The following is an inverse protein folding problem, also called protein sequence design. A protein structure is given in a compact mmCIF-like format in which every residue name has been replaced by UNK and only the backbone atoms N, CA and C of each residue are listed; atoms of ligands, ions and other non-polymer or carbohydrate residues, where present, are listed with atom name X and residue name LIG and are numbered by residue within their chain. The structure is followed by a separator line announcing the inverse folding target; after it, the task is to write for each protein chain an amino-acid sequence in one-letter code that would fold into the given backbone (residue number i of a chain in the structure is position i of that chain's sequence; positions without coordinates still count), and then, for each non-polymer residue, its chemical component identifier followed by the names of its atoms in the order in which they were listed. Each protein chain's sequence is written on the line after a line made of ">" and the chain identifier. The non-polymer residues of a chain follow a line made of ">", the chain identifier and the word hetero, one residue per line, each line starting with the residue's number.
data_IF_411190606137
#
_entry.id   IF_411190606137
#
_cell.length_a   1.000
_cell.length_b   1.000
_cell.length_c   1.000
_cell.angle_alpha   90.00
_cell.angle_beta   90.00
_cell.angle_gamma   90.00
#
_symmetry.space_group_name_H-M   'P 1'
#
loop_
_entity.id
_entity.type
_entity.pdbx_description
1 polymer ?
#
# COMPACT_ATOMS: atom_id res chain seq x y z
N UNK A 1 -22.48 10.28 -19.95
CA UNK A 1 -21.39 10.66 -18.96
C UNK A 1 -20.84 10.05 -18.32
N UNK A 2 -21.97 9.23 -17.34
CA UNK A 2 -20.57 8.37 -16.88
C UNK A 2 -19.76 7.32 -17.03
N UNK A 3 -20.45 6.64 -18.28
CA UNK A 3 -20.02 5.90 -19.48
C UNK A 3 -18.78 6.34 -20.02
N UNK A 4 -18.57 7.45 -20.63
CA UNK A 4 -17.71 7.91 -20.66
C UNK A 4 -16.27 8.63 -19.96
N UNK A 5 -16.56 8.46 -18.90
CA UNK A 5 -15.53 8.66 -17.90
C UNK A 5 -15.49 7.29 -17.70
N UNK A 6 -15.87 6.31 -17.34
CA UNK A 6 -15.36 5.19 -17.40
C UNK A 6 -15.03 4.77 -18.03
N UNK A 7 -15.38 4.82 -19.29
CA UNK A 7 -14.47 4.47 -20.60
C UNK A 7 -12.95 5.46 -20.70
N UNK A 8 -12.81 6.31 -19.97
CA UNK A 8 -11.64 7.06 -19.94
C UNK A 8 -10.86 6.77 -18.78
N UNK A 9 -11.17 5.70 -17.50
CA UNK A 9 -10.66 5.09 -17.02
C UNK A 9 -10.18 3.48 -17.50
N UNK A 10 -11.34 3.19 -18.39
CA UNK A 10 -11.13 1.93 -19.13
C UNK A 10 -10.17 2.00 -20.07
N UNK A 11 -9.70 3.07 -20.75
CA UNK A 11 -9.21 3.81 -21.70
C UNK A 11 -7.76 3.74 -21.26
N UNK A 12 -7.45 4.27 -20.02
CA UNK A 12 -6.00 4.26 -19.01
C UNK A 12 -5.35 2.81 -19.24
N UNK A 13 -6.60 1.84 -18.35
CA UNK A 13 -6.46 0.62 -18.08
C UNK A 13 -6.31 -0.35 -19.61
N UNK A 14 -6.88 0.15 -20.43
CA UNK A 14 -6.60 -0.30 -22.47
C UNK A 14 -5.02 -0.22 -22.52
N UNK A 15 -5.07 1.29 -22.49
CA UNK A 15 -3.51 1.59 -22.88
C UNK A 15 -2.30 0.65 -22.10
N UNK A 16 -2.72 -0.05 -21.14
CA UNK A 16 -2.00 -0.81 -20.43
C UNK A 16 -1.97 -2.37 -21.22
N UNK A 17 -2.44 -2.56 -21.76
CA UNK A 17 -2.63 -4.04 -22.98
C UNK A 17 -1.16 -4.33 -22.97
N UNK A 18 -0.59 -5.19 -21.39
CA UNK A 18 0.12 -5.64 -21.15
C UNK A 18 -0.35 -6.65 -22.42
N UNK A 19 1.43 -6.87 -23.08
CA UNK A 19 1.29 -8.81 -23.44
C UNK A 19 1.59 -9.73 -22.61
N UNK A 20 0.71 -10.25 -21.40
CA UNK A 20 1.36 -10.86 -20.12
C UNK A 20 1.21 -12.17 -20.76
N UNK A 21 2.55 -12.29 -21.23
CA UNK A 21 2.56 -14.13 -21.12
C UNK A 21 3.39 -14.11 -19.42
N UNK A 22 2.31 -14.73 -19.09
CA UNK A 22 2.13 -14.97 -17.69
C UNK A 22 3.78 -15.87 -17.32
N UNK A 23 4.79 -15.27 -16.61
CA UNK A 23 5.36 -16.33 -16.28
C UNK A 23 4.74 -16.19 -14.90
N UNK A 24 4.89 -17.74 -15.56
CA UNK A 24 4.13 -18.88 -14.51
C UNK A 24 5.83 -18.95 -13.21
N UNK A 25 6.01 -19.22 -12.51
CA UNK A 25 7.28 -19.67 -11.07
C UNK A 25 7.86 -20.63 -11.92
N UNK A 26 7.14 -21.33 -12.85
CA UNK A 26 8.14 -22.53 -13.21
C UNK A 26 8.83 -21.56 -14.39
N UNK A 27 8.97 -20.55 -15.32
CA UNK A 27 9.69 -19.96 -15.99
C UNK A 27 10.69 -19.40 -15.50
N UNK A 28 10.73 -19.21 -14.53
CA UNK A 28 12.37 -18.54 -13.37
C UNK A 28 12.88 -20.18 -12.52
N UNK A 29 12.07 -20.73 -12.89
CA UNK A 29 13.00 -22.27 -12.42
C UNK A 29 13.35 -23.29 -13.65
N UNK A 30 12.51 -23.15 -14.92
CA UNK A 30 12.31 -24.61 -15.83
C UNK A 30 12.90 -24.07 -17.00
N UNK A 31 13.96 -24.96 -17.06
CA UNK A 31 14.75 -24.93 -18.66
C UNK A 31 15.49 -23.47 -19.12
N UNK A 32 16.61 -23.55 -18.22
CA UNK A 32 17.87 -23.01 -18.27
C UNK A 32 18.56 -23.78 -19.39
N UNK A 33 18.45 -23.90 -20.30
CA UNK A 33 19.15 -24.47 -21.42
C UNK A 33 20.45 -25.33 -21.12
N UNK A 34 20.82 -26.66 -21.42
CA UNK A 34 21.94 -26.76 -20.92
C UNK A 34 22.04 -27.13 -19.09
N UNK A 35 21.51 -26.36 -18.26
CA UNK A 35 21.70 -27.13 -17.02
C UNK A 35 20.75 -27.66 -16.04
N UNK A 36 20.59 -29.04 -15.66
CA UNK A 36 19.77 -30.18 -15.01
C UNK A 36 20.26 -29.29 -13.47
N UNK A 37 18.81 -28.58 -12.46
CA UNK A 37 18.61 -27.98 -11.43
C UNK A 37 18.10 -29.26 -10.32
N UNK A 38 18.83 -28.86 -9.73
CA UNK A 38 18.26 -30.36 -8.42
C UNK A 38 16.77 -29.65 -8.12
N UNK A 39 16.05 -30.56 -7.12
CA UNK A 39 15.40 -29.93 -6.24
C UNK A 39 15.47 -29.14 -4.95
N UNK A 40 15.33 -27.77 -4.56
CA UNK A 40 15.49 -27.37 -3.23
C UNK A 40 15.29 -28.56 -1.97
N UNK A 41 16.63 -28.86 -1.40
CA UNK A 41 17.20 -29.21 0.08
C UNK A 41 16.55 -28.25 1.08
N UNK A 42 16.13 -28.51 2.03
CA UNK A 42 16.22 -27.49 3.54
C UNK A 42 16.90 -28.13 4.86
N UNK A 43 17.78 -27.75 5.32
CA UNK A 43 18.32 -28.48 6.87
C UNK A 43 18.34 -27.32 7.54
N UNK A 44 17.73 -27.43 8.81
CA UNK A 44 17.87 -26.55 10.08
C UNK A 44 18.28 -27.28 10.92
N UNK A 45 19.55 -26.10 11.24
CA UNK A 45 20.92 -26.88 12.75
C UNK A 45 20.89 -25.30 13.27
N UNK A 46 21.55 -25.53 14.70
CA UNK A 46 22.12 -24.60 15.66
C UNK A 46 23.38 -24.93 15.36
N UNK A 47 23.75 -23.70 14.67
CA UNK A 47 25.25 -23.04 15.00
C UNK A 47 26.16 -24.19 14.14
N UNK A 48 25.76 -24.23 12.76
CA UNK A 48 26.23 -25.30 12.07
C UNK A 48 27.08 -24.69 11.03
N UNK A 49 28.35 -25.44 10.88
CA UNK A 49 29.55 -24.46 9.81
C UNK A 49 28.77 -25.42 8.75
N UNK A 50 29.87 -24.74 7.60
CA UNK A 50 29.42 -24.62 6.12
C UNK A 50 30.47 -26.06 6.07
N UNK A 51 31.66 -26.26 6.65
CA UNK A 51 32.36 -27.19 5.94
C UNK A 51 31.84 -28.74 7.26
N UNK A 52 30.77 -28.36 7.90
CA UNK A 52 29.86 -29.39 8.79
C UNK A 52 28.68 -29.93 7.95
N UNK A 53 27.73 -28.95 7.29
CA UNK A 53 26.86 -29.14 6.76
C UNK A 53 27.16 -29.49 5.21
N UNK A 54 28.02 -29.23 4.69
CA UNK A 54 28.85 -29.82 2.91
C UNK A 54 28.65 -31.43 3.27
N UNK A 55 29.09 -31.86 4.68
CA UNK A 55 29.67 -33.18 4.85
C UNK A 55 28.23 -33.87 5.32
N UNK A 56 26.71 -33.35 5.39
CA UNK A 56 25.90 -34.12 5.48
C UNK A 56 25.20 -34.91 4.64
N UNK A 57 25.13 -36.12 4.75
CA UNK A 57 24.39 -36.81 3.96
C UNK A 57 22.85 -36.14 3.58
N UNK A 58 22.49 -36.93 2.41
CA UNK A 58 21.43 -35.94 0.85
C UNK A 58 19.75 -36.12 2.24
N UNK A 59 19.59 -37.24 2.93
CA UNK A 59 18.77 -38.00 4.13
C UNK A 59 18.40 -37.04 4.97
N UNK A 60 19.11 -36.62 5.80
CA UNK A 60 19.71 -35.13 6.53
C UNK A 60 18.87 -33.99 6.27
N UNK A 61 18.70 -33.88 4.51
CA UNK A 61 18.01 -32.39 4.30
C UNK A 61 16.18 -33.16 3.89
N UNK A 62 15.39 -31.82 4.33
CA UNK A 62 13.86 -32.00 4.04
C UNK A 62 13.85 -31.89 2.18
N UNK A 63 13.57 -32.68 1.29
CA UNK A 63 13.47 -31.90 -0.35
C UNK A 63 12.00 -31.16 -0.05
N UNK A 64 12.11 -30.13 -0.46
CA UNK A 64 10.82 -29.14 -0.92
C UNK A 64 10.48 -29.51 -2.18
N UNK A 65 9.06 -29.28 -2.29
CA UNK A 65 8.55 -29.79 -3.64
C UNK A 65 7.95 -28.62 -4.12
N UNK A 66 8.19 -27.20 -3.47
CA UNK A 66 7.55 -26.02 -3.99
C UNK A 66 9.03 -25.21 -3.68
N UNK A 67 9.13 -24.18 -4.23
CA UNK A 67 10.26 -23.03 -4.40
C UNK A 67 10.59 -21.85 -3.24
N UNK A 68 8.88 -21.53 -2.76
CA UNK A 68 8.40 -20.80 -1.52
C UNK A 68 7.67 -21.74 -0.40
N UNK A 69 9.03 -21.27 0.44
CA UNK A 69 8.72 -21.98 2.05
C UNK A 69 8.77 -20.83 2.83
N UNK A 70 8.18 -21.17 3.73
CA UNK A 70 8.72 -20.68 5.09
C UNK A 70 9.58 -21.32 6.21
N UNK A 71 10.54 -20.10 6.59
CA UNK A 71 12.00 -20.42 7.34
C UNK A 71 11.56 -20.73 8.50
N UNK A 72 12.50 -21.12 9.40
CA UNK A 72 12.02 -21.10 10.82
C UNK A 72 12.94 -19.85 11.49
N UNK A 73 12.04 -19.38 11.83
CA UNK A 73 12.32 -17.89 13.00
C UNK A 73 13.65 -18.15 13.94
N UNK A 74 14.71 -17.78 13.98
CA UNK A 74 15.79 -17.42 14.96
C UNK A 74 16.77 -18.63 15.04
N UNK A 75 16.80 -19.64 13.79
CA UNK A 75 17.58 -20.46 13.37
C UNK A 75 18.46 -20.49 12.11
N UNK A 76 19.19 -21.28 12.10
CA UNK A 76 20.24 -21.26 10.94
C UNK A 76 19.67 -22.25 9.92
N UNK A 77 19.14 -21.69 8.88
CA UNK A 77 18.45 -22.21 8.07
C UNK A 77 19.24 -22.61 6.40
N UNK A 78 19.76 -23.57 6.29
CA UNK A 78 20.46 -23.85 5.43
C UNK A 78 20.12 -24.54 3.84
N UNK A 79 20.10 -24.07 3.28
CA UNK A 79 19.31 -24.25 1.54
C UNK A 79 20.46 -25.04 0.87
N UNK A 80 20.21 -26.24 0.42
CA UNK A 80 21.22 -26.76 -0.67
C UNK A 80 20.16 -26.80 -1.61
N UNK A 81 21.07 -26.03 -3.35
CA UNK A 81 21.03 -26.67 -4.64
C UNK A 81 22.34 -27.07 -5.49
N UNK A 82 21.48 -28.03 -6.10
CA UNK A 82 23.05 -28.24 -7.08
C UNK A 82 22.43 -28.34 -8.79
N UNK A 83 23.64 -28.03 -9.25
CA UNK A 83 23.77 -27.49 -10.48
C UNK A 83 24.21 -28.60 -11.24
N UNK A 84 24.12 -29.10 -12.58
CA UNK A 84 25.08 -29.80 -13.69
C UNK A 84 24.82 -29.03 -14.66
N UNK A 85 26.00 -28.74 -15.29
CA UNK A 85 26.13 -28.32 -16.41
C UNK A 85 26.23 -29.03 -17.93
N UNK A 86 25.54 -29.50 -18.45
CA UNK A 86 25.39 -30.42 -19.49
C UNK A 86 26.15 -29.66 -20.68
N UNK A 87 26.07 -28.87 -20.91
CA UNK A 87 27.17 -27.94 -22.12
C UNK A 87 28.36 -27.80 -21.92
N UNK A 88 29.11 -27.22 -22.52
CA UNK A 88 30.53 -27.31 -23.43
C UNK A 88 30.67 -25.89 -23.22
N UNK A 89 29.84 -25.25 -22.83
CA UNK A 89 30.51 -23.57 -22.38
C UNK A 89 29.95 -23.56 -20.70
N UNK A 90 30.52 -22.16 -20.09
CA UNK A 90 30.51 -21.99 -19.20
C UNK A 90 29.12 -21.10 -19.20
N UNK A 91 28.14 -21.08 -17.76
CA UNK A 91 27.15 -20.59 -17.94
C UNK A 91 27.10 -20.01 -16.84
N UNK A 92 26.44 -18.77 -16.81
CA UNK A 92 26.34 -17.89 -15.57
C UNK A 92 24.73 -17.89 -15.24
N UNK A 93 24.63 -18.19 -14.12
CA UNK A 93 23.61 -18.18 -13.29
C UNK A 93 22.70 -17.01 -12.23
N UNK A 94 22.55 -16.49 -12.01
CA UNK A 94 21.84 -15.76 -10.79
C UNK A 94 20.68 -16.25 -10.02
N UNK A 95 21.35 -16.37 -9.00
CA UNK A 95 20.73 -17.29 -7.17
C UNK A 95 20.00 -16.04 -6.69
N UNK A 96 18.59 -15.68 -6.65
CA UNK A 96 18.24 -14.67 -6.16
C UNK A 96 16.70 -15.74 -4.93
N UNK A 97 16.88 -14.82 -4.02
CA UNK A 97 16.28 -14.70 -2.84
C UNK A 97 15.19 -13.65 -2.90
N UNK A 98 14.03 -13.98 -3.06
CA UNK A 98 12.98 -12.92 -3.00
C UNK A 98 12.35 -12.47 -1.82
N UNK A 99 13.12 -11.82 -0.55
CA UNK A 99 12.81 -11.36 0.50
C UNK A 99 13.92 -10.17 0.82
N UNK A 100 13.51 -8.88 0.84
CA UNK A 100 14.76 -7.86 0.78
C UNK A 100 15.16 -7.80 2.86
N UNK A 101 14.58 -8.18 3.43
CA UNK A 101 14.82 -7.86 4.93
C UNK A 101 15.37 -9.39 5.52
N UNK A 102 16.00 -10.37 4.79
CA UNK A 102 16.42 -11.18 5.40
C UNK A 102 17.72 -10.70 5.87
N UNK A 103 18.02 -11.45 7.56
CA UNK A 103 18.83 -10.36 8.47
C UNK A 103 20.13 -10.71 7.71
N UNK A 104 20.46 -11.66 7.34
CA UNK A 104 22.18 -12.36 7.27
C UNK A 104 21.58 -13.72 6.26
N UNK A 105 22.57 -13.53 5.16
CA UNK A 105 22.61 -14.54 4.06
C UNK A 105 23.83 -14.33 3.86
N UNK A 106 24.19 -16.14 3.52
CA UNK A 106 25.96 -16.51 3.39
C UNK A 106 25.40 -17.11 2.40
N UNK A 107 26.21 -17.17 1.05
CA UNK A 107 26.08 -17.98 -0.03
C UNK A 107 27.55 -19.17 -0.11
N UNK A 108 27.90 -19.97 -0.57
CA UNK A 108 28.96 -20.98 -0.68
C UNK A 108 28.97 -21.60 -2.03
N UNK A 109 29.69 -21.64 -2.98
CA UNK A 109 29.76 -22.46 -3.92
C UNK A 109 30.59 -23.86 -3.46
N UNK A 110 30.35 -24.68 -4.03
CA UNK A 110 31.01 -26.30 -3.49
C UNK A 110 31.22 -26.96 -4.40
N UNK A 111 32.94 -26.76 -5.07
CA UNK A 111 33.26 -28.12 -5.97
C UNK A 111 33.91 -29.03 -5.72
N UNK A 112 33.55 -29.98 -6.07
CA UNK A 112 34.21 -31.67 -5.82
C UNK A 112 34.69 -31.89 -4.44
N UNK A 113 33.51 -31.01 -2.98
CA UNK A 113 33.73 -31.23 -2.01
C UNK A 113 34.63 -29.98 -1.09
N UNK A 114 35.39 -29.16 -2.36
CA UNK A 114 35.88 -27.70 -2.03
C UNK A 114 34.87 -26.44 -1.93
N UNK A 115 35.50 -26.13 -0.49
CA UNK A 115 34.63 -24.92 -0.64
C UNK A 115 35.13 -23.60 -1.28
N UNK A 116 34.00 -23.18 -2.63
CA UNK A 116 34.45 -22.16 -3.13
C UNK A 116 34.43 -20.73 -2.63
N UNK A 117 33.93 -19.74 -3.79
CA UNK A 117 33.68 -18.27 -2.86
C UNK A 117 32.38 -18.28 -2.69
N UNK A 118 32.51 -17.53 -1.49
CA UNK A 118 31.63 -17.11 -0.95
C UNK A 118 30.83 -15.73 -1.01
N UNK A 119 29.77 -15.53 -0.77
CA UNK A 119 29.01 -13.91 -0.28
C UNK A 119 28.40 -13.90 0.78
N UNK A 120 28.83 -13.20 1.89
CA UNK A 120 28.32 -12.87 3.08
C UNK A 120 27.39 -11.41 2.48
N UNK A 121 26.16 -11.26 2.83
CA UNK A 121 24.86 -10.14 2.62
C UNK A 121 24.19 -10.31 3.72
N UNK A 122 23.17 -9.09 3.72
CA UNK A 122 22.10 -9.18 4.79
C UNK A 122 21.79 -7.83 4.98
N UNK A 123 20.43 -7.68 5.71
CA UNK A 123 19.73 -6.39 5.54
C UNK A 123 20.54 -6.10 6.96
N UNK A 124 21.22 -6.48 7.75
CA UNK A 124 22.22 -5.94 8.57
C UNK A 124 23.83 -5.36 8.13
N UNK A 125 23.56 -5.17 6.80
CA UNK A 125 24.78 -4.78 6.31
C UNK A 125 24.08 -3.43 5.43
N UNK A 126 24.89 -2.27 5.21
CA UNK A 126 24.49 -1.16 4.34
C UNK A 126 24.07 -1.57 3.31
N UNK A 127 22.96 -1.06 2.38
CA UNK A 127 22.75 -1.66 0.74
C UNK A 127 23.97 -1.94 -0.45
N UNK A 128 24.73 -0.81 0.36
CA UNK A 128 25.96 -0.67 -0.78
C UNK A 128 27.33 -1.72 -0.69
N UNK A 129 26.80 -2.81 0.12
CA UNK A 129 27.59 -3.70 0.54
C UNK A 129 27.31 -4.93 -0.31
N UNK A 130 26.39 -4.82 -0.80
CA UNK A 130 25.38 -6.04 -1.89
C UNK A 130 26.24 -6.28 -3.62
N UNK A 131 26.75 -6.97 -3.82
CA UNK A 131 27.29 -7.19 -4.82
C UNK A 131 26.66 -6.88 -6.50
N UNK A 132 25.11 -7.00 -6.32
CA UNK A 132 24.59 -6.77 -7.35
C UNK A 132 23.52 -5.48 -6.64
N UNK A 133 23.37 -4.75 -6.91
CA UNK A 133 22.51 -3.54 -6.46
C UNK A 133 20.99 -3.76 -6.58
N UNK A 134 20.31 -5.06 -5.76
CA UNK A 134 18.92 -5.41 -5.93
C UNK A 134 18.60 -5.50 -4.98
N UNK A 135 17.31 -4.73 -4.27
CA UNK A 135 16.41 -5.04 -3.19
C UNK A 135 16.63 -6.55 -3.37
N UNK A 136 16.01 -7.31 -3.51
CA UNK A 136 16.77 -9.06 -3.32
C UNK A 136 17.87 -9.19 -3.67
N UNK A 137 17.98 -10.89 -2.56
CA UNK A 137 19.94 -10.94 -2.60
C UNK A 137 19.92 -12.10 -3.60
N UNK A 138 20.50 -11.58 -4.53
CA UNK A 138 21.41 -11.99 -5.97
C UNK A 138 22.64 -12.38 -5.68
N UNK A 139 22.86 -13.47 -5.84
CA UNK A 139 24.31 -14.50 -6.11
C UNK A 139 24.48 -14.94 -7.73
N UNK A 140 25.81 -14.55 -8.20
CA UNK A 140 25.76 -14.95 -9.55
C UNK A 140 27.16 -16.00 -9.19
N UNK A 141 26.40 -17.11 -9.95
CA UNK A 141 27.35 -18.45 -10.33
C UNK A 141 27.81 -18.69 -11.49
N UNK A 142 28.87 -19.11 -11.42
CA UNK A 142 29.48 -19.62 -12.71
C UNK A 142 29.93 -21.31 -12.85
N UNK A 143 28.97 -21.84 -13.69
CA UNK A 143 29.06 -23.17 -13.81
C UNK A 143 30.23 -23.21 -14.82
N UNK A 144 31.48 -24.12 -14.06
CA UNK A 144 32.32 -24.85 -15.67
C UNK A 144 31.50 -25.63 -16.00
N UNK A 145 31.79 -26.17 -17.62
CA UNK A 145 31.31 -27.11 -18.22
C UNK A 145 31.55 -28.72 -18.17
N UNK A 146 30.65 -29.21 -18.67
CA UNK A 146 30.45 -30.94 -17.65
C UNK A 146 30.34 -30.99 -16.56
N UNK A 147 30.36 -29.94 -15.59
CA UNK A 147 30.70 -29.91 -14.02
C UNK A 147 29.73 -29.94 -13.47
N UNK A 148 28.99 -30.48 -12.01
CA UNK A 148 28.15 -30.53 -11.20
C UNK A 148 28.78 -29.54 -10.16
N UNK A 149 28.27 -28.62 -9.69
CA UNK A 149 28.32 -27.20 -8.17
C UNK A 149 27.46 -27.47 -7.95
N UNK A 150 27.53 -27.67 -6.59
CA UNK A 150 26.74 -27.05 -5.06
C UNK A 150 26.74 -26.28 -4.74
N UNK A 151 25.14 -25.35 -4.56
CA UNK A 151 25.45 -24.01 -3.49
C UNK A 151 24.40 -24.49 -2.38
N UNK A 152 25.51 -23.91 -1.56
CA UNK A 152 24.79 -23.78 0.08
C UNK A 152 24.76 -22.22 0.42
N UNK A 153 23.20 -22.16 1.03
CA UNK A 153 23.00 -20.59 1.22
C UNK A 153 22.45 -21.14 2.70
N UNK A 154 23.06 -20.45 3.67
CA UNK A 154 23.01 -20.34 4.91
C UNK A 154 21.82 -18.39 5.15
N UNK A 155 20.96 -19.00 5.76
CA UNK A 155 20.18 -17.95 5.71
C UNK A 155 19.08 -17.63 7.09
N UNK A 156 19.75 -16.39 7.52
CA UNK A 156 18.85 -16.23 9.34
C UNK A 156 18.02 -15.16 9.14
N UNK A 157 16.35 -15.37 9.10
CA UNK A 157 15.70 -14.64 8.79
C UNK A 157 15.64 -13.42 9.87
N UNK A 158 16.15 -13.52 11.21
CA UNK A 158 15.77 -12.71 12.26
C UNK A 158 14.11 -12.83 12.70
N UNK A 159 14.01 -11.85 13.05
CA UNK A 159 12.63 -11.83 14.18
C UNK A 159 11.43 -11.50 12.65
N UNK A 160 11.66 -11.12 11.46
CA UNK A 160 10.99 -10.65 10.17
C UNK A 160 10.52 -12.07 9.45
N UNK A 161 9.76 -11.67 8.61
CA UNK A 161 8.81 -12.67 7.96
C UNK A 161 9.49 -13.73 6.96
N UNK A 162 9.59 -15.08 7.61
CA UNK A 162 10.36 -15.93 6.59
C UNK A 162 10.28 -16.57 5.77
N UNK A 163 8.87 -16.01 5.08
CA UNK A 163 8.89 -16.34 3.47
C UNK A 163 9.76 -15.63 2.56
N UNK A 164 10.28 -16.66 1.80
CA UNK A 164 11.32 -16.18 0.68
C UNK A 164 10.64 -17.04 -0.52
N UNK A 165 11.21 -16.93 -1.84
CA UNK A 165 10.65 -17.93 -2.66
C UNK A 165 12.46 -18.07 -3.19
N UNK A 166 12.89 -19.23 -3.10
CA UNK A 166 14.06 -18.98 -4.37
C UNK A 166 14.03 -19.16 -5.40
N UNK A 167 14.43 -18.32 -6.69
CA UNK A 167 14.99 -18.48 -8.06
C UNK A 167 16.00 -18.48 -8.40
N UNK A 168 16.34 -19.05 -9.91
CA UNK A 168 17.31 -19.23 -10.47
C UNK A 168 17.38 -19.05 -11.92
N UNK A 169 18.16 -17.90 -12.02
CA UNK A 169 17.56 -17.38 -13.57
C UNK A 169 19.43 -17.61 -14.42
N UNK A 170 18.66 -17.72 -15.56
CA UNK A 170 19.97 -16.96 -16.75
C UNK A 170 20.18 -15.38 -16.76
N UNK A 171 21.59 -15.30 -16.64
CA UNK A 171 21.55 -13.46 -15.96
C UNK A 171 21.08 -12.98 -17.18
N UNK A 172 21.02 -13.10 -18.46
CA UNK A 172 20.27 -12.18 -19.35
C UNK A 172 19.28 -12.28 -19.41
N UNK A 173 18.54 -13.75 -19.24
CA UNK A 173 16.97 -13.48 -19.00
C UNK A 173 16.50 -12.33 -17.55
N UNK A 174 17.21 -12.41 -16.42
CA UNK A 174 16.94 -11.86 -15.37
C UNK A 174 17.11 -10.51 -15.74
N UNK A 175 17.94 -9.66 -16.17
CA UNK A 175 18.15 -8.35 -16.28
C UNK A 175 16.89 -8.25 -17.53
N UNK A 176 16.54 -8.63 -18.29
CA UNK A 176 15.44 -8.29 -19.19
C UNK A 176 14.40 -8.62 -18.30
N UNK A 177 14.07 -9.37 -17.25
CA UNK A 177 13.44 -9.25 -16.80
C UNK A 177 12.86 -8.23 -15.20
N UNK A 178 13.90 -7.68 -15.03
CA UNK A 178 14.08 -6.73 -14.08
C UNK A 178 13.96 -5.45 -14.38
N UNK A 179 14.35 -5.27 -15.62
CA UNK A 179 13.83 -3.79 -16.89
C UNK A 179 12.47 -3.96 -16.96
N UNK A 180 11.75 -5.15 -17.08
CA UNK A 180 10.13 -4.80 -17.45
C UNK A 180 9.60 -5.02 -15.90
N UNK A 181 10.23 -5.26 -15.07
CA UNK A 181 9.74 -5.24 -13.10
C UNK A 181 9.41 -3.93 -12.83
N UNK A 182 11.20 -3.17 -12.76
CA UNK A 182 11.11 -2.34 -12.71
C UNK A 182 10.09 -0.89 -13.57
N UNK A 183 9.97 -1.11 -14.68
CA UNK A 183 8.83 -0.41 -15.81
C UNK A 183 7.52 -0.60 -14.74
N UNK A 184 7.09 -1.79 -14.59
CA UNK A 184 5.63 -1.74 -14.31
C UNK A 184 5.18 -1.42 -13.14
N UNK A 185 6.47 -1.80 -11.62
CA UNK A 185 6.40 -0.69 -10.48
C UNK A 185 6.68 0.81 -10.89
N UNK A 186 7.18 0.90 -11.69
CA UNK A 186 6.99 2.49 -11.91
C UNK A 186 5.86 3.12 -12.37
N UNK A 187 4.79 2.67 -13.55
CA UNK A 187 3.58 2.83 -13.72
C UNK A 187 2.96 2.87 -12.48
N UNK A 188 3.21 2.10 -11.60
CA UNK A 188 2.25 1.62 -10.36
C UNK A 188 2.46 2.71 -9.25
N UNK A 189 3.66 2.90 -9.20
CA UNK A 189 3.94 4.54 -8.31
C UNK A 189 3.71 5.92 -8.88
N UNK A 190 3.87 5.99 -10.37
CA UNK A 190 3.07 6.99 -10.73
C UNK A 190 1.45 7.33 -10.77
N UNK A 191 0.51 6.24 -10.88
CA UNK A 191 -0.61 6.08 -10.70
C UNK A 191 -1.18 6.81 -9.67
N UNK A 192 -0.47 5.80 -8.27
CA UNK A 192 -0.45 6.44 -6.80
C UNK A 192 -0.29 7.93 -6.80
N UNK A 193 1.17 8.33 -7.32
CA UNK A 193 1.05 9.59 -7.16
C UNK A 193 0.61 11.03 -7.68
N UNK A 194 0.19 10.50 -8.97
CA UNK A 194 -1.22 11.19 -9.61
C UNK A 194 -2.47 11.21 -8.62
N UNK A 195 -2.82 10.05 -8.32
CA UNK A 195 -4.03 10.46 -7.25
C UNK A 195 -3.96 10.76 -5.86
N UNK A 196 -3.00 11.16 -5.68
CA UNK A 196 -2.21 11.67 -4.50
C UNK A 196 -2.42 13.49 -4.66
N UNK A 197 -1.91 13.54 -5.72
CA UNK A 197 -2.40 14.91 -6.11
C UNK A 197 -3.61 15.67 -6.44
N UNK A 198 -4.32 14.37 -6.84
CA UNK A 198 -6.28 14.39 -7.15
C UNK A 198 -6.86 14.64 -6.17
N UNK A 199 -6.55 14.35 -4.96
CA UNK A 199 -6.96 14.23 -3.59
C UNK A 199 -6.45 15.16 -3.03
N UNK A 200 -5.21 15.88 -3.29
CA UNK A 200 -4.96 17.21 -2.86
C UNK A 200 -5.13 18.27 -3.17
N UNK A 201 -6.05 18.44 -4.95
CA UNK A 201 -6.68 19.33 -5.09
C UNK A 201 -8.18 19.18 -4.65
N UNK A 202 -8.96 17.96 -4.56
CA UNK A 202 -9.70 17.88 -3.50
C UNK A 202 -9.94 18.57 -2.21
N UNK A 203 -9.05 18.17 -1.80
CA UNK A 203 -9.00 18.57 -0.21
C UNK A 203 -8.76 20.47 -0.34
N UNK A 204 -8.14 20.97 -1.25
CA UNK A 204 -8.12 22.46 -1.50
C UNK A 204 -9.29 22.95 -1.41
N UNK A 205 -10.62 22.31 -2.74
CA UNK A 205 -11.59 22.59 -3.08
C UNK A 205 -12.83 22.66 -1.89
N UNK A 206 -12.69 21.34 -1.05
CA UNK A 206 -13.94 20.71 -0.18
C UNK A 206 -13.65 21.77 1.30
N UNK A 207 -12.16 21.69 1.31
CA UNK A 207 -11.90 22.15 2.74
C UNK A 207 -11.84 21.02 3.95
N UNK A 208 -12.58 19.54 3.52
CA UNK A 208 -13.45 18.73 4.17
C UNK A 208 -12.01 17.59 5.32
N UNK A 209 -12.25 18.03 6.37
CA UNK A 209 -10.75 17.27 7.39
C UNK A 209 -10.98 15.82 6.76
N UNK A 210 -11.52 14.92 6.48
CA UNK A 210 -11.74 14.06 6.42
C UNK A 210 -10.75 13.34 4.95
N UNK A 211 -10.81 14.20 4.37
CA UNK A 211 -9.82 13.88 3.12
C UNK A 211 -8.17 13.93 3.25
N UNK A 212 -7.95 14.70 4.54
CA UNK A 212 -6.36 14.61 4.82
C UNK A 212 -6.36 13.35 5.43
N UNK A 213 -7.27 12.81 6.26
CA UNK A 213 -6.27 11.29 6.54
C UNK A 213 -6.50 10.15 5.56
N UNK A 214 -7.87 10.19 4.18
CA UNK A 214 -7.58 9.15 3.19
C UNK A 214 -6.03 9.92 2.39
N UNK A 215 -5.62 10.92 2.22
CA UNK A 215 -4.57 11.48 1.39
C UNK A 215 -3.14 10.68 2.19
N UNK A 216 -3.10 10.53 3.51
CA UNK A 216 -1.99 10.15 4.38
C UNK A 216 -2.04 8.49 4.80
N UNK A 217 -3.51 8.36 4.52
CA UNK A 217 -3.53 6.78 4.03
C UNK A 217 -3.14 6.10 3.10
N UNK A 218 -3.35 6.95 1.82
CA UNK A 218 -2.98 6.76 0.40
C UNK A 218 -1.34 6.95 0.82
N UNK A 219 -0.38 8.05 0.98
CA UNK A 219 0.87 8.04 1.14
C UNK A 219 1.24 7.43 2.08
N UNK A 220 1.03 6.98 3.39
CA UNK A 220 1.51 5.54 4.36
C UNK A 220 1.42 4.51 3.32
N UNK A 221 0.54 4.05 2.51
CA UNK A 221 0.41 2.79 2.12
C UNK A 221 1.28 2.46 1.21
N UNK A 222 1.78 3.60 0.50
CA UNK A 222 2.80 3.90 -0.64
C UNK A 222 3.79 3.66 -0.29
N UNK A 223 4.18 4.28 1.11
CA UNK A 223 5.69 4.25 1.89
C UNK A 223 6.23 2.64 2.53
N UNK A 224 4.75 2.30 3.08
CA UNK A 224 5.12 0.70 3.15
C UNK A 224 5.15 -0.21 2.11
N UNK A 225 4.67 0.17 1.23
CA UNK A 225 4.76 -1.08 -0.26
C UNK A 225 6.01 -0.18 -1.22
N UNK A 226 6.49 0.36 -1.06
CA UNK A 226 7.91 0.56 -1.31
C UNK A 226 8.82 0.35 -0.73
N UNK A 227 8.72 0.52 0.67
CA UNK A 227 9.47 -0.45 2.28
C UNK A 227 9.56 -1.84 1.54
N UNK A 228 8.59 -2.35 1.26
CA UNK A 228 8.43 -3.71 1.97
C UNK A 228 9.37 -4.19 0.64
N UNK A 229 9.26 -3.32 -0.56
CA UNK A 229 9.77 -3.96 -1.79
C UNK A 229 11.64 -3.86 -1.89
N UNK A 230 12.25 -3.17 -1.18
CA UNK A 230 13.12 -2.53 -0.59
C UNK A 230 13.86 -1.72 -0.99
N UNK A 231 13.32 -0.83 -1.72
CA UNK A 231 13.23 0.33 -2.46
C UNK A 231 13.82 1.48 -1.68
N UNK A 232 12.76 1.70 -0.66
CA UNK A 232 13.33 2.73 0.15
C UNK A 232 14.54 2.32 0.46
N UNK A 233 15.40 1.44 1.15
CA UNK A 233 16.11 1.04 1.57
C UNK A 233 17.90 1.57 0.30
N UNK A 234 17.32 1.02 -1.03
CA UNK A 234 18.09 1.08 -2.00
C UNK A 234 18.26 2.60 -1.96
N UNK A 235 17.07 3.11 -2.26
CA UNK A 235 17.32 4.35 -2.71
C UNK A 235 17.62 5.89 -1.75
N UNK A 236 16.65 5.62 -0.83
CA UNK A 236 16.31 6.46 0.23
C UNK A 236 17.55 6.37 1.21
N UNK A 237 17.71 5.61 1.51
CA UNK A 237 18.42 5.44 3.17
C UNK A 237 19.76 4.20 3.04
N UNK A 238 20.53 3.83 2.24
CA UNK A 238 21.11 2.53 1.81
C UNK A 238 21.87 2.48 2.88
N UNK A 239 22.57 3.00 3.63
CA UNK A 239 23.43 3.47 4.83
C UNK A 239 22.66 2.84 6.09
N UNK A 240 21.58 3.25 6.57
CA UNK A 240 20.53 2.96 7.60
C UNK A 240 19.81 1.81 7.75
N UNK A 241 20.50 0.85 8.31
CA UNK A 241 19.86 -0.28 8.55
C UNK A 241 18.93 -0.82 9.78
N UNK A 242 19.39 -0.05 10.60
CA UNK A 242 18.54 0.81 11.92
C UNK A 242 17.13 1.02 11.46
N UNK A 243 17.36 2.01 10.42
CA UNK A 243 15.86 2.66 10.13
C UNK A 243 15.63 1.73 9.41
N UNK A 244 15.82 1.03 8.18
CA UNK A 244 15.19 0.03 7.36
C UNK A 244 14.19 -1.00 8.30
N UNK A 245 15.10 -1.50 9.34
CA UNK A 245 14.11 -3.20 10.12
C UNK A 245 12.80 -1.98 10.52
N UNK A 246 12.89 -0.70 10.77
CA UNK A 246 11.77 0.06 11.66
C UNK A 246 10.81 0.29 10.63
N UNK A 247 11.00 1.07 9.80
CA UNK A 247 10.27 2.06 8.54
C UNK A 247 9.30 0.82 8.20
N UNK A 248 9.42 -0.20 7.84
CA UNK A 248 8.12 -0.97 7.57
C UNK A 248 6.85 -1.04 8.35
N UNK A 249 7.05 -1.45 9.69
CA UNK A 249 6.15 -0.85 10.98
C UNK A 249 6.14 0.46 11.01
N UNK A 250 6.66 1.50 11.00
CA UNK A 250 6.18 2.61 10.90
C UNK A 250 5.58 3.51 10.01
N UNK A 251 5.73 2.96 8.45
CA UNK A 251 5.29 3.26 7.75
C UNK A 251 3.53 1.94 7.80
N UNK A 252 3.76 0.91 8.15
CA UNK A 252 2.20 0.16 8.24
C UNK A 252 1.77 0.44 9.75
N UNK A 253 1.96 1.15 10.60
CA UNK A 253 1.16 1.85 11.84
C UNK A 253 0.72 2.68 11.44
N UNK A 254 1.58 3.77 10.70
CA UNK A 254 0.75 5.22 9.72
C UNK A 254 -0.19 4.77 8.94
N UNK A 255 -0.15 3.42 8.27
CA UNK A 255 -1.07 3.31 7.21
C UNK A 255 -2.60 2.92 8.27
N UNK A 256 -2.44 2.27 8.93
CA UNK A 256 -3.26 1.77 10.37
C UNK A 256 -4.32 2.97 11.01
N UNK A 257 -3.29 3.61 11.16
CA UNK A 257 -3.63 4.92 11.98
C UNK A 257 -4.30 6.20 11.11
N UNK A 258 -3.68 5.75 10.11
CA UNK A 258 -4.69 7.44 9.03
C UNK A 258 -5.72 6.86 8.39
N UNK A 259 -6.05 4.64 8.43
CA UNK A 259 -6.99 4.75 7.02
C UNK A 259 -8.05 4.28 8.76
N UNK A 260 -8.01 4.06 9.57
CA UNK A 260 -8.61 4.09 10.77
C UNK A 260 -9.38 5.62 11.18
N UNK A 261 -8.70 6.18 10.94
CA UNK A 261 -8.82 7.95 11.43
C UNK A 261 -10.13 8.22 9.81
N UNK A 262 -9.73 7.80 8.48
CA UNK A 262 -10.56 8.42 7.76
C UNK A 262 -11.99 7.44 7.97
N UNK A 263 -11.99 6.25 7.90
CA UNK A 263 -13.22 5.34 8.47
C UNK A 263 -13.91 6.56 9.81
N UNK A 264 -13.23 6.65 10.52
CA UNK A 264 -14.04 7.31 11.59
C UNK A 264 -14.41 8.69 11.33
N UNK A 265 -13.61 9.49 10.56
CA UNK A 265 -14.43 10.71 10.43
C UNK A 265 -15.39 10.77 8.91
N UNK A 266 -15.26 9.71 8.54
CA UNK A 266 -16.21 9.79 7.20
C UNK A 266 -17.22 9.06 7.19
N UNK A 267 -17.15 8.32 8.31
CA UNK A 267 -18.78 7.79 8.61
C UNK A 267 -19.46 8.65 9.59
N UNK A 268 -18.76 9.60 10.21
CA UNK A 268 -19.14 10.30 11.68
C UNK A 268 -18.97 9.65 12.70
N UNK A 269 -18.74 8.45 12.65
CA UNK A 269 -18.85 7.64 14.16
C UNK A 269 -19.24 7.92 15.23
N UNK A 270 -17.94 9.07 15.96
CA UNK A 270 -18.78 9.94 17.03
C UNK A 270 -19.93 10.16 17.39
N UNK A 271 -20.83 10.76 16.31
CA UNK A 271 -22.19 11.34 16.17
C UNK A 271 -22.89 9.69 16.07
N UNK A 272 -22.68 8.96 15.04
CA UNK A 272 -23.79 7.93 14.54
C UNK A 272 -23.86 6.53 15.79
N UNK A 273 -23.11 6.35 16.38
CA UNK A 273 -22.14 5.17 17.18
C UNK A 273 -20.66 5.34 17.96
N UNK A 274 -21.23 5.67 19.78
CA UNK A 274 -20.37 6.30 20.30
C UNK A 274 -19.19 5.02 20.46
N UNK A 275 -20.24 3.83 20.95
CA UNK A 275 -19.40 2.56 21.02
C UNK A 275 -17.68 2.25 20.30
N UNK A 276 -18.19 2.24 19.34
CA UNK A 276 -17.47 1.92 18.02
C UNK A 276 -16.36 2.90 18.04
N UNK A 277 -17.25 4.29 18.04
CA UNK A 277 -15.75 5.49 17.94
C UNK A 277 -14.85 4.78 18.93
N UNK A 278 -15.33 4.73 19.98
CA UNK A 278 -13.95 4.76 21.31
C UNK A 278 -13.17 3.08 20.86
N UNK A 279 -13.99 2.36 20.34
CA UNK A 279 -13.05 1.54 19.89
C UNK A 279 -12.03 1.58 18.48
N UNK A 280 -12.49 2.62 17.98
CA UNK A 280 -11.47 2.99 16.75
C UNK A 280 -10.59 3.80 17.04
N UNK A 281 -10.95 4.74 17.86
CA UNK A 281 -9.98 5.49 18.75
C UNK A 281 -9.05 5.17 19.46
N UNK A 282 -9.18 3.84 20.48
CA UNK A 282 -8.24 3.30 20.94
C UNK A 282 -7.13 2.50 20.04
N UNK A 283 -7.71 2.18 18.86
CA UNK A 283 -7.11 1.44 17.50
C UNK A 283 -5.19 2.65 17.53
N UNK A 284 -6.68 3.83 16.90
CA UNK A 284 -5.33 4.81 16.17
C UNK A 284 -4.77 4.91 17.79
N UNK A 285 -4.66 5.15 18.63
CA UNK A 285 -3.97 5.09 19.93
C UNK A 285 -2.85 3.99 20.23
N UNK A 286 -2.98 3.15 20.05
CA UNK A 286 -2.27 1.80 20.10
C UNK A 286 -1.58 1.49 18.82
N UNK A 287 -1.70 2.23 17.18
CA UNK A 287 -0.90 2.54 16.74
C UNK A 287 0.18 3.10 16.83
N UNK A 288 -0.20 4.53 17.25
CA UNK A 288 0.75 5.58 17.63
C UNK A 288 1.90 5.29 18.32
N UNK A 289 1.13 4.48 19.67
CA UNK A 289 1.86 4.06 21.02
C UNK A 289 3.06 3.03 20.08
N UNK A 290 2.42 2.10 19.73
CA UNK A 290 3.64 1.18 18.86
C UNK A 290 4.69 1.71 17.74
N UNK A 291 4.17 2.80 17.13
CA UNK A 291 4.95 3.31 16.57
C UNK A 291 6.42 4.06 17.42
N UNK A 292 5.68 4.85 17.72
CA UNK A 292 7.03 5.16 19.25
C UNK A 292 7.48 3.77 19.96
N UNK A 293 6.86 2.99 20.66
CA UNK A 293 7.61 1.51 21.09
C UNK A 293 9.07 1.67 19.56
N UNK A 294 8.41 1.12 18.52
CA UNK A 294 9.18 0.51 17.52
C UNK A 294 10.07 1.40 17.63
N UNK A 295 9.97 3.10 17.33
CA UNK A 295 10.98 3.90 17.01
C UNK A 295 12.13 4.17 18.34
N UNK A 296 11.66 3.26 19.32
CA UNK A 296 12.25 3.53 21.03
C UNK A 296 13.55 2.23 21.21
N UNK A 297 12.80 1.27 20.48
CA UNK A 297 13.60 -0.04 20.65
C UNK A 297 14.60 -0.39 19.50
N UNK A 298 14.73 0.49 18.30
CA UNK A 298 15.73 0.63 17.45
C UNK A 298 17.06 0.77 17.75
N UNK A 299 17.15 1.87 19.07
CA UNK A 299 18.60 2.37 19.63
C UNK A 299 19.08 1.29 20.43
N UNK A 300 18.02 0.40 20.81
CA UNK A 300 18.84 -0.35 21.93
C UNK A 300 18.57 -2.38 21.28
N UNK A 301 17.82 -2.72 20.01
CA UNK A 301 18.00 -3.67 19.68
C UNK A 301 18.37 -3.62 18.27
N UNK A 302 18.95 -4.64 17.51
CA UNK A 302 19.25 -4.78 16.27
C UNK A 302 18.36 -5.55 15.51
N UNK A 303 17.32 -5.85 16.18
CA UNK A 303 15.71 -6.52 15.52
C UNK A 303 14.41 -6.05 16.61
N UNK A 304 13.46 -5.89 16.09
CA UNK A 304 12.20 -5.93 16.84
C UNK A 304 11.89 -7.22 17.35
N UNK A 305 11.59 -7.75 18.39
CA UNK A 305 11.11 -9.11 19.36
C UNK A 305 10.13 -9.18 18.56
N UNK A 306 9.75 -10.91 18.20
CA UNK A 306 8.77 -11.05 17.14
C UNK A 306 7.64 -11.19 18.22
N UNK A 307 7.43 -11.09 19.30
CA UNK A 307 6.08 -10.49 20.31
C UNK A 307 5.33 -9.42 19.82
N UNK A 308 6.43 -8.31 19.27
CA UNK A 308 5.97 -6.78 18.57
C UNK A 308 5.31 -7.49 17.42
N UNK A 309 5.77 -7.78 16.66
CA UNK A 309 5.67 -8.24 14.71
C UNK A 309 4.21 -8.59 14.84
N UNK A 310 4.12 -9.84 16.02
CA UNK A 310 2.42 -10.29 16.63
C UNK A 310 1.87 -9.64 17.04
N UNK A 311 2.28 -8.89 17.81
CA UNK A 311 0.83 -7.99 17.88
C UNK A 311 0.42 -7.02 17.58
N UNK A 312 1.30 -6.44 16.62
CA UNK A 312 1.03 -5.36 15.16
C UNK A 312 -0.04 -5.76 14.09
N UNK A 313 0.55 -7.28 13.88
CA UNK A 313 0.10 -8.40 12.93
C UNK A 313 -1.91 -8.25 13.50
N UNK A 314 -2.11 -8.66 14.81
CA UNK A 314 -3.44 -8.77 15.34
C UNK A 314 -3.93 -7.45 15.49
N UNK A 315 -3.05 -6.21 15.90
CA UNK A 315 -3.76 -4.99 15.64
C UNK A 315 -4.44 -4.73 14.12
N UNK A 316 -3.63 -4.67 13.24
CA UNK A 316 -3.78 -5.05 11.86
C UNK A 316 -5.53 -5.78 11.66
N UNK A 317 -5.57 -6.97 12.04
CA UNK A 317 -6.53 -7.62 11.97
C UNK A 317 -7.71 -7.45 12.38
N UNK A 318 -7.58 -6.75 13.67
CA UNK A 318 -8.83 -6.10 14.68
C UNK A 318 -9.46 -4.91 13.76
N UNK A 319 -8.08 -3.94 13.25
CA UNK A 319 -8.70 -2.89 12.51
C UNK A 319 -9.40 -3.34 11.19
N UNK A 320 -9.16 -4.22 10.40
CA UNK A 320 -10.01 -4.69 9.55
C UNK A 320 -11.39 -4.98 9.76
N UNK A 321 -11.91 -5.71 11.01
CA UNK A 321 -12.47 -6.50 11.66
C UNK A 321 -13.50 -5.26 12.15
N UNK A 322 -13.15 -4.14 12.40
CA UNK A 322 -13.75 -3.06 13.13
C UNK A 322 -14.36 -1.96 11.78
N UNK A 323 -13.44 -1.94 10.95
CA UNK A 323 -14.10 -0.92 9.07
C UNK A 323 -14.99 -1.64 8.91
N UNK A 324 -15.10 -3.16 8.42
CA UNK A 324 -16.16 -3.69 7.98
C UNK A 324 -17.26 -3.51 9.17
N UNK A 325 -17.11 -3.86 10.56
CA UNK A 325 -18.11 -4.19 11.16
C UNK A 325 -18.96 -2.44 11.19
N UNK A 326 -18.28 -1.67 11.06
CA UNK A 326 -18.32 0.10 10.94
C UNK A 326 -19.66 -0.03 9.82
N UNK A 327 -18.96 -0.08 8.74
CA UNK A 327 -19.88 -0.50 7.83
C UNK A 327 -21.07 -1.26 7.91
N UNK A 328 -20.91 -2.25 8.19
CA UNK A 328 -22.06 -2.95 8.53
C UNK A 328 -23.25 -2.32 9.49
N UNK A 329 -23.18 -1.76 10.42
CA UNK A 329 -23.49 -0.42 10.87
C UNK A 329 -24.21 -0.04 10.41
N UNK A 330 -23.55 1.27 9.72
CA UNK A 330 -24.16 1.85 9.03
C UNK A 330 -24.65 1.66 8.00
N UNK A 331 -24.99 0.69 7.39
CA UNK A 331 -25.59 -0.21 6.46
C UNK A 331 -27.33 -0.84 6.99
N UNK A 332 -27.41 -1.26 8.14
CA UNK A 332 -28.16 -1.74 9.43
C UNK A 332 -29.21 -0.33 9.53
N UNK A 333 -28.43 0.89 9.95
CA UNK A 333 -29.15 2.14 10.16
C UNK A 333 -29.58 3.15 9.33
N UNK A 334 -28.90 2.51 8.19
CA UNK A 334 -29.21 2.91 6.54
C UNK A 334 -28.68 4.79 6.71
N UNK A 335 -27.76 5.06 7.49
CA UNK A 335 -26.64 5.89 7.31
C UNK A 335 -25.73 5.89 6.09
N UNK A 336 -25.99 6.75 4.99
CA UNK A 336 -25.07 7.27 3.56
C UNK A 336 -25.04 5.56 2.98
N UNK A 337 -26.44 5.11 2.72
CA UNK A 337 -26.35 3.49 2.71
C UNK A 337 -25.67 3.37 1.14
N UNK A 338 -26.09 4.77 0.26
CA UNK A 338 -25.09 4.19 -1.03
C UNK A 338 -23.61 4.19 -1.58
N UNK A 339 -22.88 5.11 -0.25
CA UNK A 339 -21.57 5.50 0.16
C UNK A 339 -21.15 4.44 0.53
N UNK A 340 -21.70 3.41 1.66
CA UNK A 340 -21.47 2.42 2.34
C UNK A 340 -21.15 1.20 1.69
N UNK A 341 -21.88 1.30 0.74
CA UNK A 341 -22.06 -0.23 -0.57
C UNK A 341 -20.99 0.10 -1.30
N UNK A 342 -20.38 1.20 -2.44
CA UNK A 342 -19.14 1.85 -2.88
C UNK A 342 -18.04 1.29 -1.79
N UNK A 343 -18.14 2.16 -0.81
CA UNK A 343 -16.86 1.76 -0.05
C UNK A 343 -16.50 0.33 0.28
N UNK A 344 -17.76 -0.84 0.55
CA UNK A 344 -17.60 -2.00 1.01
C UNK A 344 -16.84 -2.83 -0.34
N UNK A 345 -17.19 -1.92 -1.60
CA UNK A 345 -16.88 -2.82 -2.66
C UNK A 345 -15.34 -2.13 -3.37
N UNK A 346 -15.48 -1.24 -2.74
CA UNK A 346 -13.57 -0.51 -3.05
C UNK A 346 -12.40 -1.53 -1.75
N UNK A 347 -13.15 -1.47 -1.08
CA UNK A 347 -12.11 -2.13 0.26
C UNK A 347 -11.53 -3.31 0.85
N UNK A 348 -12.92 -4.13 -0.09
CA UNK A 348 -13.14 -5.66 0.12
C UNK A 348 -11.85 -6.25 -0.12
N UNK A 349 -11.31 -6.44 -1.40
CA UNK A 349 -10.10 -6.74 -2.14
C UNK A 349 -9.28 -6.51 -1.81
N UNK A 350 -9.10 -5.08 -1.10
CA UNK A 350 -7.93 -4.78 -0.13
C UNK A 350 -7.79 -5.07 1.07
N UNK A 351 -8.32 -5.44 1.67
CA UNK A 351 -8.87 -6.06 3.07
C UNK A 351 -8.23 -7.55 2.88
N UNK A 352 -9.15 -8.02 1.87
CA UNK A 352 -8.61 -9.54 1.77
C UNK A 352 -6.97 -9.39 1.24
N UNK A 353 -6.35 -8.84 0.84
CA UNK A 353 -5.08 -8.85 0.30
C UNK A 353 -3.73 -8.22 1.81
N UNK A 354 -4.65 -7.54 2.48
CA UNK A 354 -3.99 -7.17 3.92
C UNK A 354 -3.96 -8.37 5.06
N UNK A 355 -5.07 -9.30 4.95
CA UNK A 355 -5.28 -10.45 5.91
C UNK A 355 -4.13 -11.64 5.21
N UNK A 356 -4.36 -11.75 4.19
CA UNK A 356 -2.95 -12.45 3.67
C UNK A 356 -1.67 -12.73 3.82
N UNK A 357 -1.61 -10.86 3.86
CA UNK A 357 -0.44 -10.26 4.69
C UNK A 357 -0.26 -10.55 6.03
N UNK A 358 -0.91 -10.86 6.87
CA UNK A 358 -0.97 -11.32 8.20
C UNK A 358 -0.69 -12.68 8.19
N UNK A 359 -2.03 -13.15 7.43
CA UNK A 359 -1.16 -14.72 7.45
C UNK A 359 -0.11 -15.64 7.64
N UNK A 360 0.31 -14.68 6.12
CA UNK A 360 2.11 -14.87 6.06
C UNK A 360 2.90 -14.84 7.01
N UNK A 361 2.41 -13.38 7.81
CA UNK A 361 3.47 -12.82 9.67
C UNK A 361 3.07 -14.61 10.07
N UNK A 362 2.40 -15.37 10.33
CA UNK A 362 1.84 -16.55 11.21
C UNK A 362 2.42 -17.52 10.14
N UNK A 363 3.16 -17.74 8.97
CA UNK A 363 3.46 -18.87 8.62
C UNK A 363 2.45 -19.58 7.62
N UNK A 364 1.38 -19.43 7.75
CA UNK A 364 0.00 -20.31 7.44
C UNK A 364 0.01 -20.13 6.14
N UNK A 365 0.40 -18.70 4.59
CA UNK A 365 0.08 -18.51 3.92
C UNK A 365 1.79 -18.06 3.01
N UNK A 366 1.99 -18.03 2.05
CA UNK A 366 3.43 -17.91 1.42
C UNK A 366 3.27 -17.62 0.16
N UNK A 367 3.83 -17.17 -0.47
CA UNK A 367 3.83 -16.18 -2.11
C UNK A 367 3.72 -17.32 -2.59
N UNK A 368 3.98 -18.19 -2.64
CA UNK A 368 3.49 -19.23 -3.97
C UNK A 368 2.19 -19.85 -4.08
N UNK A 369 1.43 -19.62 -2.80
CA UNK A 369 0.08 -19.83 -2.81
C UNK A 369 -0.86 -18.64 -2.80
N UNK A 370 -0.17 -17.23 -3.35
CA UNK A 370 -1.06 -16.43 -4.10
C UNK A 370 -0.63 -16.08 -5.26
N UNK A 371 0.18 -17.00 -5.72
CA UNK A 371 -0.17 -16.96 -7.46
C UNK A 371 -1.23 -17.85 -8.10
N UNK A 372 -1.98 -17.67 -7.49
CA UNK A 372 -3.30 -18.49 -8.41
C UNK A 372 -4.08 -16.94 -9.08
N UNK A 373 -4.03 -16.02 -7.77
CA UNK A 373 -4.22 -14.85 -8.62
C UNK A 373 -3.32 -13.88 -10.03
N UNK A 374 -2.33 -14.32 -10.52
CA UNK A 374 -1.77 -14.13 -11.51
C UNK A 374 -2.57 -14.63 -12.78
N UNK A 375 -3.15 -15.94 -12.34
CA UNK A 375 -4.22 -16.79 -13.30
C UNK A 375 -5.20 -16.50 -13.85
N UNK A 376 -6.25 -15.52 -13.12
CA UNK A 376 -7.37 -14.98 -13.21
C UNK A 376 -7.45 -13.40 -13.80
N UNK A 377 -6.55 -12.93 -13.53
CA UNK A 377 -6.27 -11.54 -14.09
C UNK A 377 -5.99 -10.98 -15.30
N UNK A 378 -6.52 -10.04 -15.90
CA UNK A 378 -5.37 -10.15 -17.28
C UNK A 378 -4.26 -9.16 -16.59
N UNK A 379 -4.40 -8.38 -15.98
CA UNK A 379 -3.23 -7.27 -15.40
C UNK A 379 -2.59 -7.30 -13.93
N UNK A 380 -1.40 -7.85 -14.12
CA UNK A 380 -1.04 -8.00 -12.45
C UNK A 380 0.62 -6.93 -13.07
N UNK A 381 1.50 -6.67 -12.28
CA UNK A 381 2.29 -6.17 -11.88
C UNK A 381 2.94 -7.21 -11.76
N UNK A 382 4.21 -6.80 -12.78
CA UNK A 382 5.40 -8.39 -12.59
C UNK A 382 6.57 -7.90 -11.49
N UNK A 383 5.92 -9.01 -10.52
CA UNK A 383 7.10 -8.54 -9.03
C UNK A 383 7.25 -9.38 -8.47
N UNK A 384 8.28 -9.96 -8.09
CA UNK A 384 8.95 -11.56 -7.52
C UNK A 384 7.84 -11.43 -5.77
N UNK A 385 8.09 -10.61 -5.18
CA UNK A 385 8.32 -10.46 -3.66
C UNK A 385 7.04 -9.80 -3.06
N UNK A 386 6.33 -9.02 -3.55
CA UNK A 386 5.29 -8.23 -2.92
C UNK A 386 3.84 -8.86 -3.99
N UNK A 387 2.98 -9.18 -2.77
CA UNK A 387 1.56 -9.64 -3.66
C UNK A 387 1.20 -9.18 -4.79
N UNK A 388 0.60 -9.45 -5.80
CA UNK A 388 0.07 -8.73 -7.16
C UNK A 388 -1.42 -8.51 -6.63
N UNK A 389 -1.87 -9.53 -5.83
CA UNK A 389 -3.36 -9.26 -5.08
C UNK A 389 -3.12 -7.67 -4.42
N UNK A 390 -1.81 -7.73 -3.52
CA UNK A 390 -1.97 -6.34 -2.59
C UNK A 390 -2.11 -5.08 -3.70
N UNK A 391 -1.34 -5.28 -4.52
CA UNK A 391 -0.68 -3.91 -5.55
C UNK A 391 -2.08 -3.80 -6.48
N UNK A 392 -2.31 -4.82 -7.12
CA UNK A 392 -4.04 -4.42 -7.91
C UNK A 392 -5.43 -3.97 -6.76
N UNK A 393 -5.16 -4.84 -5.18
CA UNK A 393 -6.08 -3.73 -4.81
C UNK A 393 -6.31 -3.06 -4.54
N UNK A 394 -5.08 -1.94 -3.97
CA UNK A 394 -4.78 -0.78 -4.01
C UNK A 394 -5.28 -0.24 -5.28
N UNK A 395 -4.83 -0.28 -6.49
CA UNK A 395 -5.65 0.36 -7.69
C UNK A 395 -7.23 0.56 -7.87
N UNK A 396 -7.38 -0.79 -7.57
CA UNK A 396 -9.05 -1.02 -7.00
C UNK A 396 -9.57 0.16 -6.23
N UNK A 397 -9.55 0.11 -4.88
CA UNK A 397 -9.79 1.08 -3.97
C UNK A 397 -9.57 2.47 -4.65
N UNK A 398 -8.09 2.96 -5.49
CA UNK A 398 -8.16 3.93 -5.62
C UNK A 398 -9.44 4.57 -6.18
N UNK A 399 -9.52 3.60 -7.66
CA UNK A 399 -10.55 3.99 -8.16
C UNK A 399 -12.22 4.26 -7.87
N UNK A 400 -12.07 3.44 -6.58
CA UNK A 400 -13.96 3.56 -5.88
C UNK A 400 -13.97 4.81 -5.05
N UNK A 401 -12.46 4.73 -4.58
CA UNK A 401 -12.77 5.96 -3.43
C UNK A 401 -13.32 7.79 -4.52
N UNK A 402 -12.19 7.43 -5.36
CA UNK A 402 -11.83 8.46 -6.72
C UNK A 402 -14.05 8.93 -6.79
N UNK A 403 -13.96 7.57 -7.14
CA UNK A 403 -15.45 7.62 -7.66
C UNK A 403 -16.34 8.61 -6.34
N UNK A 404 -16.10 8.09 -5.35
CA UNK A 404 -16.86 8.21 -4.04
C UNK A 404 -16.70 9.74 -3.44
N UNK A 405 -14.99 10.17 -3.90
CA UNK A 405 -14.80 11.86 -3.51
C UNK A 405 -15.41 12.62 -4.63
N UNK A 406 -15.86 12.43 -5.74
CA UNK A 406 -15.90 13.49 -7.21
C UNK A 406 -17.34 13.55 -6.94
N UNK A 407 -17.50 12.01 -6.71
CA UNK A 407 -19.32 12.74 -6.46
C UNK A 407 -19.91 13.47 -5.11
N UNK A 408 -18.83 13.01 -4.14
CA UNK A 408 -19.15 14.10 -2.77
C UNK A 408 -18.76 15.59 -2.72
N UNK A 409 -18.07 15.90 -3.88
CA UNK A 409 -17.59 17.20 -4.09
C UNK A 409 -18.46 17.83 -5.33
N UNK A 410 -19.07 17.23 -5.77
CA UNK A 410 -20.24 17.62 -7.01
C UNK A 410 -21.37 17.62 -6.17
N UNK A 411 -21.69 16.76 -5.42
CA UNK A 411 -23.03 17.45 -4.43
C UNK A 411 -22.70 18.56 -3.90
N UNK A 412 -21.26 18.96 -2.79
CA UNK A 412 -21.37 19.87 -2.12
C UNK A 412 -21.24 21.18 -2.96
N UNK A 413 -20.73 21.29 -4.17
CA UNK A 413 -20.31 22.19 -4.63
C UNK A 413 -21.84 22.75 -5.11
N UNK A 414 -22.62 21.79 -5.93
CA UNK A 414 -24.22 22.03 -6.18
C UNK A 414 -25.27 22.76 -4.91
N UNK A 415 -24.65 22.21 -3.92
CA UNK A 415 -25.36 22.12 -2.77
C UNK A 415 -25.13 23.84 -1.92
N UNK A 416 -23.81 23.98 -2.41
CA UNK A 416 -23.28 25.62 -1.88
C UNK A 416 -23.87 26.94 -3.13
N UNK A 417 -23.35 26.32 -4.72
CA UNK A 417 -24.01 27.38 -5.06
C UNK A 417 -25.85 27.47 -5.20
N UNK A 418 -26.54 26.39 -4.84
CA UNK A 418 -27.78 26.47 -4.61
C UNK A 418 -27.86 27.60 -3.33
N UNK A 419 -27.22 26.99 -2.52
CA UNK A 419 -27.30 28.27 -1.25
C UNK A 419 -27.10 29.72 -1.15
N UNK A 420 -25.96 29.98 -2.26
CA UNK A 420 -25.79 31.22 -2.68
C UNK A 420 -27.28 32.06 -3.94
N UNK A 421 -27.62 30.98 -4.44
CA UNK A 421 -28.20 31.24 -5.30
C UNK A 421 -29.83 32.10 -4.07
N UNK A 422 -30.21 30.81 -3.46
CA UNK A 422 -31.04 31.57 -1.98
C UNK A 422 -31.12 32.52 -1.64
N UNK A 423 -29.67 33.03 -1.08
CA UNK A 423 -29.23 33.90 -0.31
C UNK A 423 -29.14 35.16 -0.86
N UNK A 424 -28.89 35.05 -2.19
CA UNK A 424 -29.18 35.57 -3.61
C UNK A 424 -30.67 36.56 -3.20
N UNK A 425 -31.24 35.21 -3.75
CA UNK A 425 -33.11 35.57 -3.50
C UNK A 425 -33.59 36.14 -2.35
N UNK A 426 -33.06 35.51 -0.89
CA UNK A 426 -33.56 36.35 0.10
C UNK A 426 -32.93 37.67 0.27
N UNK A 427 -31.61 38.47 -0.13
CA UNK A 427 -31.42 39.64 -0.36
C UNK A 427 -32.01 40.44 -1.07
N UNK A 428 -32.68 40.00 -2.38
CA UNK A 428 -33.55 40.68 -3.56
C UNK A 428 -34.66 41.58 -2.69
N UNK A 429 -35.41 39.76 -2.22
CA UNK A 429 -36.48 40.01 -1.19
C UNK A 429 -36.58 40.92 -0.77
N UNK A 430 -35.80 40.64 0.48
CA UNK A 430 -35.49 42.32 1.78
C UNK A 430 -35.15 43.43 1.56
N UNK A 431 -34.80 43.56 -0.35
CA UNK A 431 -34.84 44.91 -0.19
C UNK A 431 -35.73 45.59 -1.38
N UNK A 432 -36.86 44.70 -1.63
CA UNK A 432 -37.88 45.19 -2.26
C UNK A 432 -38.76 45.48 -0.92
N UNK A 433 -39.06 44.86 -0.48
CA UNK A 433 -39.44 45.06 1.16
C UNK A 433 -39.07 46.39 1.77
N UNK A 434 -38.09 46.44 2.21
CA UNK A 434 -37.33 47.90 2.63
C UNK A 434 -37.59 49.11 1.23
N UNK A 435 -37.05 48.60 0.28
CA UNK A 435 -38.18 49.99 -1.09
C UNK A 435 -39.93 50.37 -1.14
N UNK A 436 -40.05 48.79 -0.80
CA UNK A 436 -41.72 49.66 -0.76
C UNK A 436 -42.22 49.92 0.33
N UNK A 437 -41.43 50.12 1.50
CA UNK A 437 -41.82 50.69 3.07
C UNK A 437 -41.30 52.04 3.13
N UNK A 438 -40.25 52.92 2.35
CA UNK A 438 -39.83 53.57 2.11
C UNK A 438 -40.60 54.39 1.26
N UNK A 439 -41.00 53.68 0.23
CA UNK A 439 -41.76 54.29 -0.69
C UNK A 439 -43.42 54.79 -0.34
N UNK A 440 -43.66 53.61 0.48
CA UNK A 440 -44.91 53.92 1.37
C UNK A 440 -44.88 55.15 2.37
N UNK A 441 -43.74 55.21 3.26
CA UNK A 441 -43.45 56.28 4.18
C UNK A 441 -43.41 57.46 3.23
N UNK A 442 -42.54 57.36 1.95
CA UNK A 442 -42.56 59.00 1.09
C UNK A 442 -44.14 59.10 0.61
N UNK A 443 -44.93 58.55 0.55
CA UNK A 443 -46.37 58.43 -0.10
C UNK A 443 -46.87 59.13 1.46
N UNK A 444 -46.70 58.23 2.46
CA UNK A 444 -47.25 59.32 3.49
C UNK A 444 -46.76 60.31 4.17
N UNK A 445 -45.44 60.70 4.22
CA UNK A 445 -44.65 61.96 3.86
C UNK A 445 -45.35 63.42 2.93
N UNK A 446 -45.55 62.73 1.62
CA UNK A 446 -46.07 63.65 0.86
C UNK A 446 -47.54 64.03 1.12
N UNK A 447 -48.35 62.96 1.48
CA UNK A 447 -49.42 63.64 1.47
C UNK A 447 -49.84 64.19 2.74
N UNK A 448 -49.18 64.17 4.26
CA UNK A 448 -49.13 65.25 5.28
C UNK A 448 -48.53 66.18 4.93
N UNK A 449 -47.39 66.23 3.95
CA UNK A 449 -47.26 67.68 3.65
C UNK A 449 -48.78 68.63 2.92
N UNK A 450 -49.21 67.77 1.70
CA UNK A 450 -49.96 68.20 0.72
C UNK A 450 -51.31 68.83 1.75
N UNK A 451 -51.64 67.73 2.87
CA UNK A 451 -53.13 68.01 3.27
C UNK A 451 -52.45 69.28 4.29
N UNK A 452 -51.37 69.46 5.57
CA UNK A 452 -50.96 70.03 6.52
C UNK A 452 -50.59 71.24 5.66
N UNK A 453 -49.56 71.59 4.99
CA UNK A 453 -49.40 72.80 4.51
C UNK A 453 -49.97 73.58 3.28
N UNK A 454 -50.92 72.61 2.82
CA UNK A 454 -51.11 73.40 1.31
C UNK A 454 -52.87 73.59 2.00
N UNK A 455 -53.40 73.09 3.39
CA UNK A 455 -54.22 74.14 4.17
C UNK A 455 -54.00 75.01 4.62
N UNK A 456 -52.59 74.82 5.52
CA UNK A 456 -52.25 76.23 5.88
C UNK A 456 -51.91 77.30 4.82
N UNK A 457 -51.63 76.98 3.50
CA UNK A 457 -51.27 78.35 2.75
C UNK A 457 -52.65 78.58 2.06
N UNK A 458 -53.56 77.96 1.97
CA UNK A 458 -55.09 78.36 1.63
C UNK A 458 -55.54 79.30 2.82
N UNK A 459 -55.19 79.18 4.07
CA UNK A 459 -56.12 79.56 5.00
C UNK A 459 -55.23 80.57 5.18
N UNK A 460 -53.65 80.33 5.34
CA UNK A 460 -53.10 82.13 4.81
C UNK A 460 -53.26 82.70 4.04
N UNK A 461 -53.57 82.91 2.84
CA UNK A 461 -53.92 83.01 1.34
C UNK A 461 -55.30 83.80 1.47
N UNK A 462 -56.15 83.64 1.84
CA UNK A 462 -57.53 83.71 2.54
C UNK A 462 -57.54 84.82 3.46
N UNK A 463 -56.40 84.55 4.12
CA UNK A 463 -56.18 86.01 4.89
C UNK A 463 -55.53 87.46 4.76
N UNK A 464 -54.56 86.99 3.65
CA UNK A 464 -53.80 88.37 3.09
C UNK A 464 -55.42 88.62 1.73
N UNK A 465 -56.05 88.15 1.44
CA UNK A 465 -56.87 88.78 0.46
C UNK A 465 -58.42 89.34 0.85
N UNK A 466 -58.27 89.63 2.11
CA UNK A 466 -59.37 90.28 2.63
C UNK A 466 -57.79 91.96 3.12
#
# INVERSE_FOLDING_TARGET
>A
MFFRKLLCIGFVLLLFRANAAAVNHEDSLYKIDGVLISKTQLFTGKNATVSQVVKLSDDQFKTIRQEGFNLRLNHENWIKKSFNNTDSVNRELIIELTNPFLYDVKFFTVDSSAVGDSLITGASKPFTSRPILHPNFQYKITLPPLQQTDCFIQVNTGTVSSDLVLLVWDKEKRKDYQLTETKYLSYFLIINIVFLLLIGLAIFQTKQKYHWFYFLYILFGIAHIYTDLGMGFKNIWPQNTSFNNTAIYIFANGYLVFGVSFVRNYFETMKRTGQLDSILHALIIIGIISTAIEMLMVFFLPQLPLWLVIFNTCVFLLAGIMVFGTAAVCLRYRYLKKDTVWFLIGFLPHSIAISFLCFRVFGLFNNSKEAWFEHIVPFYIKTIHTPNFLLWSVLWELVIVFYLIMRRVKYIYESNNNMMLQLAQQRENSMRGLLADVEKERKRIAQELHDGTGVRLATLKMKLTI
#
